data_IF_030059436626
#
_entry.id   IF_030059436626
#
_cell.length_a   1.000
_cell.length_b   1.000
_cell.length_c   1.000
_cell.angle_alpha   90.00
_cell.angle_beta   90.00
_cell.angle_gamma   90.00
#
_symmetry.space_group_name_H-M   'P 1'
#
loop_
_entity.id
_entity.type
_entity.pdbx_description
1 polymer ?
#
# COMPACT_ATOMS: atom_id res chain seq x y z
N UNK A 1 -44.99 9.41 -15.79
CA UNK A 1 -43.70 9.16 -14.93
C UNK A 1 -43.12 8.12 -14.87
N UNK A 2 -42.10 8.25 -15.73
CA UNK A 2 -41.06 7.35 -15.63
C UNK A 2 -40.02 7.44 -14.64
N UNK A 3 -39.95 6.22 -14.07
CA UNK A 3 -38.97 6.14 -12.65
C UNK A 3 -37.55 6.17 -12.68
N UNK A 4 -37.11 7.42 -13.41
CA UNK A 4 -35.50 7.40 -13.56
C UNK A 4 -34.93 6.15 -12.01
N UNK A 5 -34.62 5.35 -12.16
CA UNK A 5 -33.81 4.56 -11.46
C UNK A 5 -32.33 4.88 -11.91
N UNK A 6 -31.56 5.14 -10.11
CA UNK A 6 -30.18 5.67 -10.62
C UNK A 6 -29.59 4.65 -10.45
N UNK A 7 -28.31 5.48 -11.62
CA UNK A 7 -27.26 4.34 -11.90
C UNK A 7 -26.40 3.79 -11.09
N UNK A 8 -26.23 2.49 -10.75
CA UNK A 8 -25.52 1.80 -9.64
C UNK A 8 -24.28 2.99 -9.51
N UNK A 9 -24.19 2.75 -8.17
CA UNK A 9 -22.61 3.27 -8.01
C UNK A 9 -21.24 2.65 -8.37
N UNK A 10 -20.14 2.65 -8.99
CA UNK A 10 -19.18 1.70 -9.41
C UNK A 10 -17.91 2.09 -8.64
N UNK A 11 -17.75 2.63 -7.88
CA UNK A 11 -17.02 2.57 -6.86
C UNK A 11 -16.51 1.48 -5.71
N UNK A 12 -17.37 0.42 -6.12
CA UNK A 12 -16.99 -0.75 -5.32
C UNK A 12 -18.43 -0.83 -4.14
N UNK A 13 -18.80 -2.21 -3.83
CA UNK A 13 -19.52 -2.57 -2.71
C UNK A 13 -19.11 -1.93 -1.05
N UNK A 14 -19.58 -0.75 -0.44
CA UNK A 14 -19.11 -0.25 0.62
C UNK A 14 -18.38 -1.79 1.66
N UNK A 15 -19.56 -2.77 1.71
CA UNK A 15 -18.64 -4.22 2.60
C UNK A 15 -17.33 -4.52 1.69
N UNK A 16 -17.42 -5.18 0.72
CA UNK A 16 -16.27 -5.15 -0.01
C UNK A 16 -14.97 -4.52 0.14
N UNK A 17 -15.13 -2.66 -0.28
CA UNK A 17 -14.32 -1.84 0.55
C UNK A 17 -13.69 -1.98 2.06
N UNK A 18 -14.63 -2.00 3.19
CA UNK A 18 -13.76 -2.18 4.04
C UNK A 18 -13.07 -3.46 4.48
N UNK A 19 -13.64 -4.78 4.00
CA UNK A 19 -13.16 -5.96 4.09
C UNK A 19 -11.56 -6.01 3.62
N UNK A 20 -11.80 -5.78 2.63
CA UNK A 20 -10.25 -5.24 1.53
C UNK A 20 -9.08 -3.89 1.96
N UNK A 21 -9.65 -3.17 2.25
CA UNK A 21 -8.79 -2.63 3.53
C UNK A 21 -8.68 -3.27 4.80
N UNK A 22 -8.98 -3.28 5.54
CA UNK A 22 -8.96 -4.29 6.41
C UNK A 22 -7.92 -5.65 6.50
N UNK A 23 -8.06 -6.07 5.55
CA UNK A 23 -7.55 -7.23 5.15
C UNK A 23 -5.89 -6.96 4.64
N UNK A 24 -5.94 -6.33 3.97
CA UNK A 24 -4.60 -5.41 3.11
C UNK A 24 -3.68 -4.95 4.72
N UNK A 25 -4.54 -4.34 5.66
CA UNK A 25 -3.70 -3.26 6.64
C UNK A 25 -3.21 -4.38 7.09
N UNK A 26 -4.13 -5.46 7.54
CA UNK A 26 -3.47 -6.37 8.45
C UNK A 26 -2.11 -6.79 7.44
N UNK A 27 -2.54 -7.18 6.87
CA UNK A 27 -0.94 -7.85 6.01
C UNK A 27 0.46 -6.60 6.27
N UNK A 28 0.10 -5.48 5.95
CA UNK A 28 0.98 -4.49 5.99
C UNK A 28 1.70 -4.68 7.66
N UNK A 29 0.64 -4.98 8.31
CA UNK A 29 1.41 -4.79 10.05
C UNK A 29 1.91 -5.78 10.36
N UNK A 30 1.69 -7.04 9.92
CA UNK A 30 2.36 -7.97 10.04
C UNK A 30 3.77 -8.61 8.73
N UNK A 31 3.74 -7.69 8.33
CA UNK A 31 4.75 -8.36 7.30
C UNK A 31 5.82 -7.13 6.85
N UNK A 32 5.18 -5.90 6.59
CA UNK A 32 6.23 -4.64 6.31
C UNK A 32 6.70 -4.06 7.48
N UNK A 33 5.63 -3.97 8.49
CA UNK A 33 6.19 -3.44 9.77
C UNK A 33 6.89 -4.33 10.90
N UNK A 34 5.88 -5.20 11.20
CA UNK A 34 6.58 -6.33 12.23
C UNK A 34 7.61 -6.83 11.96
N UNK A 35 7.42 -7.72 11.01
CA UNK A 35 8.25 -8.85 10.27
C UNK A 35 9.58 -7.91 9.85
N UNK A 36 9.37 -6.94 8.59
CA UNK A 36 9.79 -6.20 7.89
C UNK A 36 11.06 -5.40 8.69
N UNK A 37 10.49 -4.95 10.50
CA UNK A 37 11.71 -4.19 10.81
C UNK A 37 12.32 -5.30 11.82
N UNK A 38 12.44 -6.44 12.25
CA UNK A 38 12.80 -7.74 12.88
C UNK A 38 14.13 -8.00 12.63
N UNK A 39 14.80 -7.77 13.24
CA UNK A 39 16.31 -8.82 13.44
C UNK A 39 16.34 -10.13 13.29
N UNK A 40 15.29 -10.75 13.42
CA UNK A 40 15.07 -12.53 13.21
C UNK A 40 14.98 -12.37 11.69
N UNK A 41 14.19 -11.75 11.17
CA UNK A 41 14.17 -11.77 9.55
C UNK A 41 14.87 -11.60 8.60
N UNK A 42 14.80 -11.85 7.73
CA UNK A 42 15.72 -11.27 6.06
C UNK A 42 15.78 -9.97 5.88
N UNK A 43 16.34 -8.88 5.40
CA UNK A 43 16.40 -7.91 5.37
C UNK A 43 16.08 -7.65 3.87
N UNK A 44 16.53 -8.68 2.54
CA UNK A 44 16.00 -9.33 1.45
C UNK A 44 15.65 -10.47 1.31
N UNK A 45 14.94 -10.78 0.32
CA UNK A 45 14.87 -12.15 0.09
C UNK A 45 15.15 -12.32 -1.91
N UNK A 46 16.49 -12.55 -1.50
CA UNK A 46 17.44 -12.17 -3.20
C UNK A 46 16.52 -13.11 -4.23
N UNK A 47 15.80 -12.31 -5.24
CA UNK A 47 15.65 -13.24 -6.80
C UNK A 47 16.14 -12.90 -7.89
N UNK A 48 16.29 -13.54 -8.65
CA UNK A 48 16.98 -13.16 -9.83
C UNK A 48 15.75 -12.48 -11.24
N UNK A 49 16.28 -11.65 -11.63
CA UNK A 49 14.82 -10.69 -12.38
C UNK A 49 13.98 -11.62 -13.23
N UNK A 50 14.44 -12.48 -13.68
CA UNK A 50 13.56 -13.23 -14.60
C UNK A 50 12.70 -14.28 -13.03
N UNK A 51 13.07 -14.86 -12.76
CA UNK A 51 12.35 -15.50 -11.52
C UNK A 51 11.40 -14.67 -10.61
N UNK A 52 11.63 -12.96 -10.52
CA UNK A 52 10.92 -12.76 -9.59
C UNK A 52 9.68 -12.10 -10.83
N UNK A 53 9.68 -12.14 -12.15
CA UNK A 53 8.94 -11.52 -12.76
C UNK A 53 7.84 -12.84 -12.86
N UNK A 54 8.39 -14.07 -12.73
CA UNK A 54 7.47 -15.54 -13.09
C UNK A 54 6.64 -15.56 -11.59
N UNK A 55 7.52 -14.92 -10.56
CA UNK A 55 6.75 -14.95 -9.12
C UNK A 55 5.67 -14.33 -8.55
N UNK A 56 6.06 -12.47 -9.73
CA UNK A 56 5.28 -11.68 -9.52
C UNK A 56 3.61 -11.48 -10.45
N UNK A 57 3.62 -12.17 -11.43
CA UNK A 57 2.84 -12.33 -12.86
C UNK A 57 2.19 -10.91 -12.56
N UNK A 58 3.13 -9.85 -13.32
CA UNK A 58 2.76 -8.89 -13.82
C UNK A 58 2.38 -8.38 -14.93
N UNK A 59 1.77 -9.14 -15.90
CA UNK A 59 1.15 -8.61 -17.05
C UNK A 59 -0.52 -8.71 -16.73
N UNK A 60 -0.59 -7.17 -17.36
CA UNK A 60 -1.93 -6.71 -16.89
C UNK A 60 -3.09 -7.43 -17.99
N UNK A 61 -4.10 -7.72 -17.09
CA UNK A 61 -5.57 -8.41 -18.30
C UNK A 61 -6.64 -8.01 -18.34
N UNK A 62 -7.64 -8.12 -19.06
CA UNK A 62 -8.95 -7.65 -19.74
C UNK A 62 -9.90 -7.54 -18.43
N UNK A 63 -9.58 -8.83 -17.41
CA UNK A 63 -10.40 -9.52 -16.50
C UNK A 63 -9.86 -8.67 -15.05
N UNK A 64 -10.22 -8.28 -14.27
CA UNK A 64 -9.98 -7.94 -12.88
C UNK A 64 -9.93 -9.57 -12.32
N UNK A 65 -9.58 -9.45 -10.98
CA UNK A 65 -9.24 -10.49 -10.20
C UNK A 65 -10.11 -9.94 -8.98
N UNK A 66 -9.66 -11.53 -8.12
CA UNK A 66 -10.55 -11.93 -6.57
C UNK A 66 -10.01 -10.96 -5.75
N UNK A 67 -10.58 -11.07 -4.61
CA UNK A 67 -9.66 -9.82 -3.32
C UNK A 67 -8.93 -10.96 -2.63
N UNK A 68 -9.01 -12.03 -2.65
CA UNK A 68 -8.09 -13.49 -2.23
C UNK A 68 -6.61 -13.22 -3.36
N UNK A 69 -7.14 -13.37 -4.92
CA UNK A 69 -5.93 -12.73 -5.38
C UNK A 69 -4.82 -11.63 -5.36
N UNK A 70 -5.84 -10.93 -5.22
CA UNK A 70 -5.29 -9.25 -5.13
C UNK A 70 -4.52 -8.84 -3.40
N UNK A 71 -5.04 -10.08 -2.66
CA UNK A 71 -4.16 -10.31 -1.33
C UNK A 71 -3.12 -10.62 -1.13
N UNK A 72 -3.07 -11.99 -1.93
CA UNK A 72 -1.77 -12.65 -2.89
C UNK A 72 -0.12 -11.72 -3.11
N UNK A 73 -1.44 -10.76 -3.96
CA UNK A 73 -0.50 -9.83 -4.66
C UNK A 73 0.15 -9.39 -3.42
N UNK A 74 -0.58 -8.82 -3.10
CA UNK A 74 -0.04 -7.93 -2.32
C UNK A 74 1.21 -8.33 -0.73
N UNK A 75 1.10 -9.64 -0.25
CA UNK A 75 1.83 -10.54 0.28
C UNK A 75 3.31 -10.58 -0.76
N UNK A 76 3.21 -11.28 -1.56
CA UNK A 76 3.84 -11.02 -2.55
C UNK A 76 5.30 -10.03 -3.30
N UNK A 77 4.68 -8.93 -3.08
CA UNK A 77 5.06 -7.64 -3.07
C UNK A 77 6.11 -7.24 -2.00
N UNK A 78 5.45 -7.30 -0.81
CA UNK A 78 6.21 -7.12 0.61
C UNK A 78 7.17 -8.28 1.11
N UNK A 79 6.88 -9.42 0.90
CA UNK A 79 7.97 -10.53 0.71
C UNK A 79 9.15 -10.04 -0.12
N UNK A 80 8.90 -10.05 -1.38
CA UNK A 80 10.23 -9.66 -2.24
C UNK A 80 10.94 -8.63 -2.24
N UNK A 81 10.23 -7.79 -2.06
CA UNK A 81 10.52 -6.42 -1.23
C UNK A 81 11.66 -6.35 -0.59
N UNK A 82 12.91 -5.61 -0.71
CA UNK A 82 13.62 -4.82 0.32
C UNK A 82 13.50 -4.34 1.39
N UNK A 83 13.49 -4.35 2.68
CA UNK A 83 13.11 -4.02 4.27
C UNK A 83 13.93 -3.23 4.59
N UNK A 84 13.69 -1.93 3.84
CA UNK A 84 14.40 -0.64 4.14
C UNK A 84 14.29 0.13 5.53
N UNK A 85 13.15 -0.83 6.54
CA UNK A 85 13.30 -0.27 7.79
C UNK A 85 14.25 -1.20 8.91
N UNK A 86 14.47 -2.09 8.18
CA UNK A 86 15.30 -3.23 9.02
C UNK A 86 16.70 -2.87 9.29
N UNK A 87 16.81 -3.00 11.10
CA UNK A 87 18.07 -2.51 11.61
C UNK A 87 19.20 -2.71 11.27
N UNK A 88 19.38 -3.83 10.08
CA UNK A 88 20.49 -4.31 9.31
C UNK A 88 20.56 -3.85 8.06
N UNK A 89 19.80 -2.69 7.59
CA UNK A 89 20.12 -2.25 6.45
C UNK A 89 20.86 -0.65 6.47
N UNK A 90 21.94 -1.17 5.91
CA UNK A 90 22.90 0.27 5.53
C UNK A 90 23.31 0.54 4.17
N UNK A 91 22.75 0.46 3.36
CA UNK A 91 22.91 0.27 1.95
C UNK A 91 22.57 1.88 1.34
N UNK A 92 22.01 2.57 2.09
CA UNK A 92 21.32 3.98 1.58
C UNK A 92 21.99 4.78 2.52
N UNK A 93 21.59 6.02 2.68
CA UNK A 93 21.59 7.17 2.80
C UNK A 93 20.25 7.65 3.98
N UNK A 94 19.61 6.66 3.86
CA UNK A 94 18.00 6.24 4.62
C UNK A 94 17.64 5.34 5.43
N UNK A 95 17.58 4.59 6.23
CA UNK A 95 17.28 3.12 6.82
C UNK A 95 16.21 3.68 7.84
N UNK A 96 15.86 2.84 8.21
CA UNK A 96 14.16 2.57 9.62
C UNK A 96 12.51 2.93 9.03
N UNK A 97 11.90 2.73 9.98
CA UNK A 97 10.69 3.12 9.77
C UNK A 97 9.79 3.75 11.54
N UNK A 98 10.18 5.28 11.11
CA UNK A 98 9.48 5.89 12.25
C UNK A 98 7.71 5.78 12.11
N UNK A 99 7.55 5.24 12.76
CA UNK A 99 5.88 4.74 13.06
C UNK A 99 4.81 6.31 13.22
N UNK A 100 5.40 7.72 13.47
CA UNK A 100 4.76 8.91 13.29
C UNK A 100 4.37 8.89 11.92
N UNK A 101 6.10 9.31 11.32
CA UNK A 101 5.93 9.47 9.65
C UNK A 101 5.47 8.57 9.01
N UNK A 102 5.48 7.25 9.46
CA UNK A 102 4.11 6.18 8.41
C UNK A 102 2.61 6.70 8.00
N UNK A 103 2.18 7.01 9.84
CA UNK A 103 1.12 7.33 9.84
C UNK A 103 0.50 8.48 9.30
N UNK A 104 1.42 9.35 9.22
CA UNK A 104 1.38 10.83 8.66
C UNK A 104 1.23 10.07 7.21
N UNK A 105 1.97 9.41 6.35
CA UNK A 105 2.29 9.03 5.13
C UNK A 105 0.85 8.31 4.55
N UNK A 106 0.27 7.33 5.85
CA UNK A 106 -1.41 7.16 5.49
C UNK A 106 -2.25 7.79 5.44
N UNK A 107 -2.24 8.68 5.91
CA UNK A 107 -3.38 9.34 6.25
C UNK A 107 -3.74 10.87 4.81
N UNK A 108 -1.67 10.85 4.58
CA UNK A 108 -1.47 12.15 3.54
C UNK A 108 -2.36 11.05 2.33
N UNK A 109 -2.02 10.07 2.22
CA UNK A 109 -2.12 9.02 0.73
C UNK A 109 -3.79 8.87 1.26
N UNK A 110 -4.59 8.95 2.06
CA UNK A 110 -5.97 8.76 2.32
C UNK A 110 -6.74 9.91 1.69
N UNK A 111 -6.34 11.47 2.46
CA UNK A 111 -6.76 12.30 1.53
C UNK A 111 -6.77 12.39 0.16
N UNK A 112 -5.46 12.49 -0.81
CA UNK A 112 -5.13 12.35 -2.08
C UNK A 112 -5.29 14.12 -2.12
N UNK A 113 -4.86 15.04 -1.96
CA UNK A 113 -4.93 16.38 -2.54
C UNK A 113 -4.22 16.87 -2.67
N UNK A 114 -4.31 17.95 -3.81
CA UNK A 114 -2.94 18.74 -4.26
C UNK A 114 -2.12 19.88 -3.32
N UNK A 115 -1.12 20.31 -2.65
CA UNK A 115 -0.42 21.11 -2.19
C UNK A 115 -0.24 22.32 -3.75
N UNK A 116 -1.53 23.08 -3.84
CA UNK A 116 -1.36 23.79 -4.84
C UNK A 116 -1.95 25.26 -4.34
N UNK A 117 -3.15 25.01 -3.47
CA UNK A 117 -3.88 26.34 -3.11
C UNK A 117 -4.26 26.08 -2.17
N UNK A 118 -4.53 26.75 -1.06
CA UNK A 118 -5.20 27.03 0.44
C UNK A 118 -6.76 26.46 0.03
N UNK A 119 -7.46 26.56 -0.66
CA UNK A 119 -8.87 26.24 -1.55
C UNK A 119 -8.86 24.73 -1.35
N UNK A 120 -8.12 23.84 -1.63
CA UNK A 120 -7.78 22.52 -2.06
C UNK A 120 -7.07 22.12 -0.71
N UNK A 121 -5.93 22.49 -0.13
CA UNK A 121 -5.28 22.03 1.09
C UNK A 121 -4.99 22.97 2.02
N UNK A 122 -5.93 23.36 2.49
CA UNK A 122 -5.48 24.44 3.45
C UNK A 122 -4.83 23.93 4.80
N UNK A 123 -5.15 22.93 5.27
CA UNK A 123 -3.91 22.47 6.33
C UNK A 123 -2.51 21.40 6.06
N UNK A 124 -2.45 21.17 4.67
CA UNK A 124 -0.99 21.06 4.52
C UNK A 124 -0.51 22.69 3.88
N UNK A 125 -1.28 23.46 3.48
CA UNK A 125 -0.92 24.70 3.03
C UNK A 125 0.13 25.29 4.21
N UNK A 126 -0.79 25.06 5.62
CA UNK A 126 -0.15 25.97 6.55
C UNK A 126 0.84 25.36 7.44
N UNK A 127 0.84 24.14 6.93
CA UNK A 127 1.42 22.63 7.98
C UNK A 127 2.73 22.95 6.90
N UNK A 128 3.20 23.39 6.13
CA UNK A 128 4.50 23.98 5.31
C UNK A 128 4.94 25.37 5.11
N UNK A 129 4.66 25.94 5.47
CA UNK A 129 4.26 27.54 5.91
C UNK A 129 5.69 27.08 7.18
#
# INVERSE_FOLDING_TARGET
MADSEALPSLAGDPVAVEALLRAVFGVVVDEAIQKGTSVSQKVCEWKEPEELKQLLDLELRSQGESQEQILERCRAVIRYSVKTGHPRFFNQLFSGLDPHALAGRIITESLNTSQYTYEIAPVFVLMEE
#
